data_IF_465542091183
#
_entry.id   IF_465542091183
#
_cell.length_a   1.000
_cell.length_b   1.000
_cell.length_c   1.000
_cell.angle_alpha   90.00
_cell.angle_beta   90.00
_cell.angle_gamma   90.00
#
_symmetry.space_group_name_H-M   'P 1'
#
loop_
_entity.id
_entity.type
_entity.pdbx_description
1 polymer ?
#
# COMPACT_ATOMS: atom_id res chain seq x y z
N UNK A 1 9.50 -10.18 14.99
CA UNK A 1 9.08 -9.30 14.10
C UNK A 1 7.58 -10.09 12.46
N UNK A 2 8.42 -10.82 12.29
CA UNK A 2 7.73 -11.64 11.18
C UNK A 2 6.51 -12.11 11.93
N UNK A 3 6.00 -12.52 12.88
CA UNK A 3 4.66 -13.00 13.49
C UNK A 3 3.75 -11.81 13.67
N UNK A 4 3.86 -10.75 13.80
CA UNK A 4 3.45 -9.16 13.81
C UNK A 4 3.39 -8.79 12.43
N UNK A 5 3.56 -9.50 11.77
CA UNK A 5 3.63 -9.10 9.94
C UNK A 5 2.45 -10.18 9.13
N UNK A 6 2.59 -11.37 10.01
CA UNK A 6 1.51 -11.93 9.39
C UNK A 6 0.25 -12.28 9.97
N UNK A 7 0.21 -11.80 11.16
CA UNK A 7 -1.07 -10.83 11.91
C UNK A 7 -1.49 -9.99 11.01
N UNK A 8 -0.89 -8.97 11.08
CA UNK A 8 -1.25 -7.55 10.59
C UNK A 8 -1.89 -8.05 8.87
N UNK A 9 -1.18 -9.08 8.57
CA UNK A 9 -1.61 -9.40 7.03
C UNK A 9 -1.95 -10.83 6.33
N UNK A 10 -2.99 -11.08 7.14
CA UNK A 10 -3.51 -12.79 6.81
C UNK A 10 -3.31 -12.77 4.96
N UNK A 11 -3.57 -12.00 4.32
CA UNK A 11 -3.73 -11.58 3.42
C UNK A 11 -2.62 -12.17 2.44
N UNK A 12 -1.24 -11.87 3.36
CA UNK A 12 -0.06 -12.91 2.54
C UNK A 12 -0.10 -14.25 1.98
N UNK A 13 -1.00 -15.24 2.56
CA UNK A 13 -1.13 -16.49 2.30
C UNK A 13 -2.02 -16.22 0.81
N UNK A 14 -2.48 -15.42 0.18
CA UNK A 14 -3.17 -15.60 -0.89
C UNK A 14 -1.95 -15.74 -2.23
N UNK A 15 -0.59 -14.90 -1.73
CA UNK A 15 0.42 -14.60 -2.63
C UNK A 15 0.67 -16.51 -2.68
N UNK A 16 0.77 -16.79 -4.21
CA UNK A 16 1.02 -18.81 -4.64
C UNK A 16 2.75 -18.77 -4.64
N UNK A 17 3.09 -17.46 -5.17
CA UNK A 17 4.68 -17.34 -5.40
C UNK A 17 5.49 -17.42 -3.83
N UNK A 18 6.00 -18.05 -3.32
CA UNK A 18 6.73 -18.28 -2.14
C UNK A 18 7.29 -17.31 -2.33
N UNK A 19 8.33 -17.21 -2.97
CA UNK A 19 9.25 -16.18 -2.94
C UNK A 19 8.74 -15.09 -2.89
N UNK A 20 7.87 -14.42 -3.69
CA UNK A 20 7.44 -13.23 -3.90
C UNK A 20 6.69 -12.57 -2.01
N UNK A 21 6.19 -13.74 -1.89
CA UNK A 21 5.93 -13.63 -0.23
C UNK A 21 6.78 -13.37 0.71
N UNK A 22 7.50 -14.23 0.60
CA UNK A 22 8.65 -14.35 1.54
C UNK A 22 9.51 -12.38 1.16
N UNK A 23 9.78 -11.85 0.26
CA UNK A 23 10.37 -10.67 -0.08
C UNK A 23 9.45 -9.85 0.02
N UNK A 24 7.55 -9.58 0.39
CA UNK A 24 7.00 -9.07 0.45
C UNK A 24 6.85 -9.07 1.98
N UNK A 25 6.88 -10.24 2.78
CA UNK A 25 7.00 -9.97 4.53
C UNK A 25 8.38 -8.76 4.58
N UNK A 26 9.53 -9.64 4.37
CA UNK A 26 10.65 -8.93 4.83
C UNK A 26 10.66 -7.78 4.41
N UNK A 27 10.03 -6.75 3.44
CA UNK A 27 10.06 -5.34 2.64
C UNK A 27 9.41 -5.05 3.99
N UNK A 28 8.17 -5.73 4.54
CA UNK A 28 6.91 -4.87 5.45
C UNK A 28 8.58 -4.89 7.12
N UNK A 29 9.20 -6.31 7.53
CA UNK A 29 10.10 -6.03 8.40
C UNK A 29 11.13 -5.38 8.39
N UNK A 30 11.86 -4.98 7.25
CA UNK A 30 12.33 -3.86 6.83
C UNK A 30 12.55 -2.25 6.67
N UNK A 31 10.99 -2.21 6.65
CA UNK A 31 10.45 -0.97 6.59
C UNK A 31 10.14 -0.63 8.53
N UNK A 32 9.83 -1.41 9.49
CA UNK A 32 9.76 -1.27 10.86
C UNK A 32 10.77 -1.12 11.32
N UNK A 33 11.84 -1.92 10.76
CA UNK A 33 13.37 -1.74 11.19
C UNK A 33 13.75 -0.27 10.91
N UNK A 34 13.36 0.56 9.69
CA UNK A 34 13.90 1.66 9.52
C UNK A 34 13.04 3.02 10.00
N UNK A 35 11.57 2.75 10.78
CA UNK A 35 10.78 3.18 10.72
C UNK A 35 10.55 3.93 12.50
N UNK A 36 10.09 5.32 13.09
CA UNK A 36 10.05 5.18 14.02
C UNK A 36 8.63 4.28 14.63
N UNK A 37 7.68 3.92 14.17
CA UNK A 37 6.40 2.94 14.02
C UNK A 37 6.41 1.75 14.81
N UNK A 38 5.49 1.42 15.19
CA UNK A 38 5.41 -0.02 15.59
C UNK A 38 4.53 -0.48 14.99
N UNK A 39 4.40 -2.04 14.61
CA UNK A 39 3.09 -2.42 14.24
C UNK A 39 1.62 -2.40 14.93
N UNK A 40 1.75 -2.28 16.27
CA UNK A 40 0.60 -1.97 16.98
C UNK A 40 0.09 -0.28 16.61
N UNK A 41 1.07 0.29 16.18
CA UNK A 41 1.14 2.02 15.53
C UNK A 41 -0.16 1.68 14.20
N UNK A 42 -0.22 1.01 13.47
CA UNK A 42 -1.11 0.97 12.54
C UNK A 42 -2.44 0.86 12.72
N UNK A 43 -2.75 0.60 13.55
CA UNK A 43 -4.38 0.49 13.99
C UNK A 43 -4.69 1.70 14.60
N UNK A 44 -4.18 2.30 14.55
CA UNK A 44 -4.10 3.55 15.22
C UNK A 44 -4.07 5.06 14.78
N UNK A 45 -2.94 5.21 13.55
CA UNK A 45 -2.71 6.19 12.75
C UNK A 45 -3.55 5.95 11.60
N UNK A 46 -3.75 7.46 11.14
CA UNK A 46 -4.64 7.63 10.03
C UNK A 46 -4.27 6.93 9.00
N UNK A 47 -4.62 6.72 8.21
CA UNK A 47 -4.19 5.93 6.68
C UNK A 47 -3.69 7.17 5.87
N UNK A 48 -4.50 8.42 5.83
CA UNK A 48 -3.86 10.12 5.52
C UNK A 48 -3.81 10.63 6.33
N UNK A 49 -2.77 11.43 5.63
CA UNK A 49 -2.51 13.40 6.62
C UNK A 49 -3.49 14.38 5.96
N UNK A 50 -3.99 14.00 4.61
CA UNK A 50 -4.62 15.04 4.07
C UNK A 50 -6.34 15.02 4.33
N UNK A 51 -6.42 14.61 5.30
CA UNK A 51 -7.84 14.17 5.91
C UNK A 51 -7.81 14.80 7.15
N UNK A 52 -8.14 15.89 8.04
CA UNK A 52 -8.03 16.27 9.17
C UNK A 52 -8.81 15.55 9.47
N UNK A 53 -8.29 14.77 11.09
CA UNK A 53 -9.05 13.79 12.25
C UNK A 53 -9.70 12.81 11.19
N UNK A 54 -8.81 11.68 10.48
CA UNK A 54 -9.33 10.87 9.21
C UNK A 54 -9.63 9.97 10.47
N UNK A 55 -11.21 9.51 10.36
CA UNK A 55 -11.72 8.42 10.98
C UNK A 55 -11.14 6.88 10.94
N UNK A 56 -10.28 6.90 9.57
CA UNK A 56 -10.42 5.55 8.94
C UNK A 56 -8.58 5.56 9.27
N UNK A 57 -8.19 3.96 9.78
CA UNK A 57 -6.99 3.67 10.15
C UNK A 57 -6.07 3.29 9.25
N UNK A 58 -4.96 3.23 9.50
CA UNK A 58 -3.67 2.79 8.05
C UNK A 58 -4.12 1.56 7.80
N UNK A 59 -4.44 0.07 8.42
CA UNK A 59 -4.61 -0.93 8.69
C UNK A 59 -5.75 -1.31 8.00
N UNK A 60 -7.20 -0.38 8.51
CA UNK A 60 -8.45 -0.29 7.99
C UNK A 60 -8.46 -0.07 6.23
N UNK A 61 -7.72 0.58 6.04
CA UNK A 61 -7.62 1.23 4.69
C UNK A 61 -7.03 0.32 3.71
N UNK A 62 -5.77 0.12 3.84
CA UNK A 62 -4.72 -0.82 3.20
C UNK A 62 -5.39 -2.16 3.58
N UNK A 63 -6.04 -3.17 4.35
CA UNK A 63 -7.00 -3.98 3.84
C UNK A 63 -7.93 -4.26 2.77
N UNK A 64 -8.70 -2.76 3.19
CA UNK A 64 -9.74 -2.54 2.42
C UNK A 64 -8.92 -2.72 0.33
N UNK A 65 -8.29 -1.51 0.88
CA UNK A 65 -8.15 -2.09 -0.67
C UNK A 65 -6.87 -3.23 -1.23
N UNK A 66 -6.22 -3.87 -0.50
CA UNK A 66 -5.60 -5.37 -1.04
C UNK A 66 -7.17 -6.16 -1.43
N UNK A 67 -8.55 -6.25 -0.43
CA UNK A 67 -9.46 -6.79 -0.97
C UNK A 67 -10.29 -5.84 -2.52
N UNK A 68 -10.22 -5.01 -2.26
CA UNK A 68 -10.93 -4.72 -3.60
C UNK A 68 -10.01 -4.97 -4.80
N UNK A 69 -8.98 -4.85 -4.66
CA UNK A 69 -7.84 -4.95 -5.75
C UNK A 69 -8.09 -6.67 -5.98
N UNK A 70 -7.94 -7.59 -5.27
CA UNK A 70 -8.18 -8.40 -5.33
C UNK A 70 -9.60 -9.39 -6.06
N UNK A 71 -10.28 -8.70 -5.75
CA UNK A 71 -11.99 -8.94 -6.75
C UNK A 71 -12.10 -7.91 -7.88
N UNK A 72 -11.76 -6.96 -8.02
CA UNK A 72 -11.50 -6.17 -9.48
C UNK A 72 -10.96 -7.39 -9.87
N UNK A 73 -9.17 -7.40 -9.74
CA UNK A 73 -8.64 -8.54 -10.70
C UNK A 73 -9.42 -9.96 -11.21
N UNK A 74 -10.09 -10.39 -9.93
CA UNK A 74 -10.99 -11.70 -10.24
C UNK A 74 -11.82 -11.54 -11.38
N UNK A 75 -12.65 -11.01 -11.14
CA UNK A 75 -13.71 -10.48 -12.24
C UNK A 75 -13.34 -9.80 -13.40
N UNK A 76 -12.36 -8.86 -13.59
CA UNK A 76 -11.59 -8.62 -14.54
C UNK A 76 -10.72 -9.69 -15.79
N UNK A 77 -10.36 -10.64 -14.95
CA UNK A 77 -9.80 -12.47 -15.51
C UNK A 77 -10.97 -12.93 -15.93
N UNK A 78 -12.43 -12.87 -15.43
CA UNK A 78 -13.51 -13.99 -15.53
C UNK A 78 -13.74 -13.56 -16.90
N UNK A 79 -14.31 -11.84 -16.79
CA UNK A 79 -14.83 -11.54 -18.40
C UNK A 79 -13.77 -10.93 -19.72
N UNK A 80 -12.63 -10.94 -19.23
CA UNK A 80 -11.65 -9.73 -20.10
C UNK A 80 -10.46 -10.66 -20.13
N UNK A 81 -9.80 -11.96 -19.08
CA UNK A 81 -9.00 -12.71 -19.08
C UNK A 81 -8.01 -12.55 -20.50
N UNK A 82 -8.96 -13.20 -21.46
CA UNK A 82 -7.92 -13.75 -22.28
C UNK A 82 -7.26 -12.53 -23.40
N UNK A 83 -7.68 -11.51 -22.88
CA UNK A 83 -7.46 -9.99 -24.08
C UNK A 83 -6.36 -9.28 -23.07
N UNK A 84 -6.37 -9.39 -21.91
CA UNK A 84 -6.00 -8.92 -20.43
C UNK A 84 -5.57 -9.47 -19.47
N UNK A 85 -4.53 -10.40 -19.96
CA UNK A 85 -3.63 -11.10 -19.14
C UNK A 85 -3.38 -10.42 -17.55
N UNK A 86 -3.82 -10.84 -16.32
CA UNK A 86 -3.86 -10.25 -15.06
C UNK A 86 -2.79 -11.07 -14.25
N UNK A 87 -1.76 -11.04 -13.82
CA UNK A 87 -1.26 -11.49 -12.88
C UNK A 87 -1.76 -11.05 -11.09
N UNK A 88 -1.95 -12.35 -10.35
CA UNK A 88 -3.25 -12.06 -9.15
C UNK A 88 -1.81 -11.75 -7.98
N UNK A 89 -1.08 -12.21 -7.87
CA UNK A 89 0.22 -12.53 -6.82
C UNK A 89 1.20 -11.20 -7.10
N UNK A 90 1.12 -10.34 -8.63
CA UNK A 90 1.46 -9.54 -8.85
C UNK A 90 0.66 -8.30 -8.00
N UNK A 91 -0.90 -8.37 -8.34
CA UNK A 91 -1.63 -7.36 -8.01
C UNK A 91 -2.04 -7.49 -6.33
N UNK A 92 -1.83 -8.44 -5.49
CA UNK A 92 -2.25 -8.73 -4.30
C UNK A 92 -0.53 -8.22 -3.56
N UNK A 93 0.32 -8.82 -3.72
CA UNK A 93 1.92 -8.29 -3.31
C UNK A 93 1.99 -6.73 -3.66
N UNK A 94 1.60 -6.15 -4.87
CA UNK A 94 1.94 -4.66 -5.25
C UNK A 94 0.39 -3.92 -3.99
N UNK A 95 -0.22 -4.50 -3.68
CA UNK A 95 -1.64 -3.82 -3.07
C UNK A 95 -0.88 -3.86 -1.85
N UNK A 96 -0.51 -4.60 -1.09
CA UNK A 96 -0.14 -5.36 0.52
C UNK A 96 0.60 -3.96 0.21
N UNK A 97 1.55 -3.91 -0.62
CA UNK A 97 3.27 -3.09 -0.37
C UNK A 97 2.80 -1.14 -0.85
N UNK A 98 2.13 -1.22 -1.35
CA UNK A 98 1.38 0.24 -2.48
C UNK A 98 1.66 1.63 -0.93
N UNK A 99 1.64 1.27 -0.09
CA UNK A 99 1.83 2.12 0.94
C UNK A 99 2.75 1.96 1.96
N UNK A 100 3.65 0.51 2.03
CA UNK A 100 4.62 0.56 2.91
C UNK A 100 5.46 1.83 3.01
N UNK A 101 6.28 2.45 2.29
CA UNK A 101 6.60 3.75 2.56
C UNK A 101 6.05 4.23 3.32
N UNK A 102 4.98 4.72 3.95
CA UNK A 102 4.76 5.84 4.72
C UNK A 102 5.00 5.66 6.31
N UNK A 103 5.37 4.28 6.32
CA UNK A 103 6.35 4.30 7.65
C UNK A 103 7.46 5.10 7.84
N UNK A 104 7.89 5.87 6.22
CA UNK A 104 9.36 6.59 6.48
C UNK A 104 8.79 7.73 6.15
N UNK A 105 7.40 7.75 6.15
CA UNK A 105 6.87 9.36 5.84
C UNK A 105 5.96 9.89 6.88
N UNK A 106 5.78 9.12 7.76
CA UNK A 106 5.37 9.26 9.00
C UNK A 106 6.43 9.05 10.37
N UNK A 107 5.77 9.94 11.30
CA UNK A 107 6.34 9.52 12.83
C UNK A 107 5.47 10.79 13.54
N UNK A 108 5.40 10.44 15.09
CA UNK A 108 4.60 10.59 16.22
C UNK A 108 5.60 11.74 16.71
N UNK A 109 5.13 13.12 16.87
CA UNK A 109 5.13 14.33 17.62
C UNK A 109 3.88 14.84 18.43
N UNK A 110 4.46 15.15 19.58
CA UNK A 110 2.97 15.20 20.08
C UNK A 110 1.79 15.02 20.42
N UNK A 111 1.91 13.54 20.56
CA UNK A 111 0.40 12.84 20.58
C UNK A 111 -0.54 12.38 19.32
N UNK A 112 0.67 13.36 18.02
CA UNK A 112 -0.26 13.11 16.83
C UNK A 112 0.60 12.21 15.67
N UNK A 113 0.32 11.90 14.65
CA UNK A 113 0.95 11.30 13.09
C UNK A 113 1.15 12.73 12.66
N UNK A 114 2.41 12.96 12.27
CA UNK A 114 2.62 14.23 10.95
C UNK A 114 3.61 13.52 10.20
N UNK A 115 3.55 14.14 8.90
CA UNK A 115 4.90 13.84 7.91
C UNK A 115 6.16 14.19 8.49
N UNK A 116 6.86 13.49 8.65
CA UNK A 116 8.25 13.37 9.09
C UNK A 116 9.10 14.06 8.01
N UNK A 117 10.36 15.30 8.36
CA UNK A 117 10.92 15.70 7.70
C UNK A 117 11.75 14.84 6.18
N UNK A 118 11.70 13.33 6.37
CA UNK A 118 11.80 12.39 5.03
C UNK A 118 10.97 12.61 4.19
N UNK A 119 9.78 12.62 5.06
CA UNK A 119 8.26 12.37 4.38
C UNK A 119 8.29 12.89 3.12
N UNK A 120 8.41 15.09 3.37
CA UNK A 120 8.25 15.97 3.32
C UNK A 120 9.69 16.07 2.01
N UNK A 121 10.68 15.34 1.78
CA UNK A 121 11.63 15.36 0.55
C UNK A 121 11.25 13.97 -0.15
N UNK A 122 11.22 12.73 0.40
CA UNK A 122 10.58 11.64 -0.06
C UNK A 122 9.39 11.22 0.35
N UNK A 123 8.66 11.22 -0.81
CA UNK A 123 6.81 10.50 -0.62
C UNK A 123 7.28 9.32 -0.28
N UNK A 124 6.57 8.70 -0.33
CA UNK A 124 6.42 7.11 0.54
C UNK A 124 6.15 5.91 -0.94
N UNK A 125 5.93 6.60 -2.14
CA UNK A 125 5.94 5.73 -3.41
C UNK A 125 7.39 5.76 -3.41
N UNK A 126 8.50 6.49 -3.55
CA UNK A 126 9.93 6.53 -3.95
C UNK A 126 10.23 5.92 -2.74
N UNK A 127 10.06 6.04 -1.20
CA UNK A 127 10.72 5.01 -0.47
C UNK A 127 10.63 3.68 -0.30
N UNK A 128 8.75 3.38 -1.17
CA UNK A 128 8.38 2.10 -1.14
C UNK A 128 8.91 1.05 -1.76
N UNK A 129 9.46 1.65 -3.07
CA UNK A 129 9.95 1.02 -3.92
C UNK A 129 11.33 0.65 -3.58
N UNK A 130 12.13 1.59 -2.82
CA UNK A 130 13.56 1.73 -2.55
C UNK A 130 13.24 0.16 -1.31
N UNK A 131 12.41 0.47 -0.47
CA UNK A 131 12.69 -1.02 0.83
C UNK A 131 12.32 -1.78 -0.11
N UNK A 132 11.61 -1.85 -1.10
CA UNK A 132 10.67 -3.10 -1.88
C UNK A 132 12.01 -4.09 -2.72
N UNK A 133 13.05 -3.47 -3.31
CA UNK A 133 13.81 -3.84 -3.81
C UNK A 133 14.92 -3.59 -3.11
N UNK A 134 15.29 -3.50 -2.13
CA UNK A 134 16.51 -4.22 -0.90
C UNK A 134 15.66 -5.45 -0.55
N UNK A 135 14.59 -5.71 -0.49
CA UNK A 135 14.00 -7.01 -0.55
C UNK A 135 13.88 -8.18 -1.40
N UNK A 136 14.23 -8.22 -2.96
CA UNK A 136 14.12 -8.96 -3.76
C UNK A 136 12.91 -8.39 -4.42
N UNK A 137 11.90 -7.73 -4.44
CA UNK A 137 10.69 -7.65 -4.64
C UNK A 137 10.86 -7.25 -6.44
N UNK A 138 9.95 -7.92 -6.98
CA UNK A 138 9.71 -7.83 -8.80
C UNK A 138 9.55 -6.93 -9.34
N UNK A 139 10.42 -6.15 -10.19
CA UNK A 139 9.85 -4.70 -10.77
C UNK A 139 8.54 -4.59 -11.06
N UNK A 140 7.79 -5.47 -11.40
CA UNK A 140 6.02 -5.40 -11.81
C UNK A 140 5.76 -5.14 -10.46
N UNK A 141 5.97 -5.45 -8.93
CA UNK A 141 5.95 -5.13 -7.83
C UNK A 141 5.99 -3.28 -7.40
N UNK A 142 7.34 -3.64 -8.11
CA UNK A 142 7.60 -2.36 -7.48
C UNK A 142 7.19 -1.34 -8.59
N UNK A 143 7.15 -1.74 -9.56
CA UNK A 143 6.32 -0.62 -10.18
C UNK A 143 4.86 -0.21 -9.89
N UNK A 144 3.80 -1.37 -9.37
CA UNK A 144 2.49 -0.63 -8.61
C UNK A 144 3.01 0.04 -7.53
N UNK A 145 3.82 0.16 -6.55
CA UNK A 145 4.42 1.08 -5.17
C UNK A 145 4.77 2.17 -6.02
N UNK A 146 5.65 2.25 -7.16
CA UNK A 146 5.75 3.49 -7.41
C UNK A 146 4.32 4.33 -8.36
N UNK A 147 3.73 3.62 -9.14
CA UNK A 147 2.42 4.43 -9.76
C UNK A 147 1.33 4.43 -9.09
N UNK A 148 1.12 3.69 -7.85
CA UNK A 148 -0.26 3.47 -7.29
C UNK A 148 -0.95 4.67 -7.06
N UNK A 149 -0.19 5.84 -6.33
CA UNK A 149 -0.72 7.20 -6.08
C UNK A 149 -0.66 8.54 -7.24
N UNK A 150 -0.62 9.61 -6.64
CA UNK A 150 -0.36 10.86 -7.92
C UNK A 150 1.16 10.91 -8.67
N UNK A 151 1.86 10.36 -7.95
CA UNK A 151 3.30 10.54 -8.32
C UNK A 151 3.61 9.52 -9.73
N UNK A 152 2.34 8.38 -9.66
CA UNK A 152 2.80 8.00 -10.81
C UNK A 152 1.78 8.19 -12.39
N UNK A 153 1.04 8.95 -12.05
CA UNK A 153 0.24 10.01 -12.97
C UNK A 153 1.21 10.53 -14.32
N UNK A 154 2.60 10.40 -13.87
CA UNK A 154 3.20 11.06 -15.52
C UNK A 154 4.04 9.69 -15.76
N UNK A 155 3.50 8.37 -15.57
CA UNK A 155 4.04 7.32 -15.85
C UNK A 155 2.57 6.17 -16.72
N UNK A 156 2.68 5.35 -17.83
CA UNK A 156 2.23 3.99 -18.23
C UNK A 156 1.67 3.22 -17.11
N UNK A 157 0.86 2.78 -16.75
CA UNK A 157 0.28 1.99 -15.58
C UNK A 157 0.43 0.57 -15.98
N UNK A 158 0.76 -0.45 -15.64
CA UNK A 158 0.27 -1.47 -15.85
C UNK A 158 -1.07 -2.13 -15.64
N UNK A 159 -1.58 -3.32 -16.23
CA UNK A 159 -2.86 -3.62 -15.48
C UNK A 159 -2.96 -3.90 -14.21
N UNK A 160 -2.39 -4.24 -13.74
CA UNK A 160 -2.12 -4.73 -12.14
C UNK A 160 -2.45 -3.41 -11.46
N UNK A 161 -1.41 -2.24 -11.93
CA UNK A 161 -0.84 -1.14 -11.16
C UNK A 161 -2.15 -0.54 -11.56
N UNK A 162 -3.02 -0.47 -12.49
CA UNK A 162 -4.16 0.54 -12.76
C UNK A 162 -5.17 -0.06 -11.59
N UNK A 163 -5.32 -1.36 -11.70
CA UNK A 163 -6.87 -2.00 -10.47
C UNK A 163 -6.07 -1.67 -9.25
N UNK A 164 -4.36 -1.56 -8.63
CA UNK A 164 -4.49 -0.92 -7.15
C UNK A 164 -4.47 0.06 -7.18
N UNK A 165 -4.27 1.16 -8.21
CA UNK A 165 -4.83 2.44 -8.38
C UNK A 165 -6.00 2.77 -7.98
N UNK A 166 -7.09 2.30 -9.01
CA UNK A 166 -7.92 2.69 -8.40
C UNK A 166 -8.76 2.16 -7.37
N UNK A 167 -8.11 0.75 -6.92
CA UNK A 167 -8.61 0.69 -5.48
C UNK A 167 -8.47 1.24 -4.46
N UNK A 168 -7.22 1.69 -4.32
CA UNK A 168 -6.68 2.91 -3.35
C UNK A 168 -7.45 3.99 -3.19
N UNK A 169 -7.90 4.91 -4.53
CA UNK A 169 -8.50 5.75 -4.86
C UNK A 169 -10.09 5.84 -4.54
N UNK A 170 -10.47 4.77 -4.60
CA UNK A 170 -12.12 4.23 -4.34
C UNK A 170 -11.97 3.93 -2.60
N UNK A 171 -11.32 3.91 -2.07
CA UNK A 171 -11.27 3.79 -0.51
C UNK A 171 -11.27 5.23 0.01
N UNK A 172 -10.55 6.28 -0.65
CA UNK A 172 -9.56 7.47 -0.36
C UNK A 172 -10.54 8.37 -0.66
N UNK A 173 -11.15 8.73 -2.29
CA UNK A 173 -11.64 10.16 -2.46
C UNK A 173 -13.35 9.98 -1.62
N UNK A 174 -14.29 8.89 -1.83
CA UNK A 174 -15.31 9.19 -0.58
C UNK A 174 -14.91 9.73 0.50
N UNK A 175 -13.84 9.24 1.31
CA UNK A 175 -13.36 10.25 2.77
C UNK A 175 -12.99 11.74 2.33
N UNK A 176 -12.53 12.16 1.20
CA UNK A 176 -11.99 12.94 0.68
C UNK A 176 -13.13 14.57 0.87
N UNK A 177 -14.11 13.48 -0.40
CA UNK A 177 -15.45 14.22 -0.01
C UNK A 177 -16.12 14.71 0.86
N UNK A 178 -16.32 13.88 1.87
CA UNK A 178 -17.18 13.97 2.72
C UNK A 178 -16.22 15.14 4.20
N UNK A 179 -14.68 15.02 3.89
CA UNK A 179 -14.04 16.10 5.03
C UNK A 179 -14.02 17.37 4.00
N UNK A 180 -14.07 17.54 2.78
CA UNK A 180 -14.25 18.37 2.12
C UNK A 180 -15.89 19.35 2.26
N UNK A 181 -16.97 18.86 2.84
CA UNK A 181 -18.08 19.28 2.70
C UNK A 181 -18.22 19.88 4.35
N UNK A 182 -17.79 19.21 5.65
CA UNK A 182 -17.21 19.80 7.38
C UNK A 182 -16.75 21.15 6.82
N UNK A 183 -15.94 21.70 6.14
CA UNK A 183 -15.27 22.65 6.48
C UNK A 183 -15.98 24.05 5.42
#
# INVERSE_FOLDING_TARGET
MRAAIEKLWPELDWIQDESLREAVTGTWIKAFEMSPLAPEDLDRIPFTLLIPDCPVTFMEHKRCVVHIARRAAEAMREFMGKALPIDMDTVIGGAILADVGKLLEYEKAGGRTIQSARGKALRHPFTGVHLAMLCGVPDAVCHIIAAHSREGDLVARSTEAFIVHHADFMSFLPFKTLASKKG
#
